data_IF_759735088463
#
_entry.id   IF_759735088463
#
_cell.length_a   1.000
_cell.length_b   1.000
_cell.length_c   1.000
_cell.angle_alpha   90.00
_cell.angle_beta   90.00
_cell.angle_gamma   90.00
#
_symmetry.space_group_name_H-M   'P 1'
#
loop_
_entity.id
_entity.type
_entity.pdbx_description
1 polymer ?
#
# COMPACT_ATOMS: atom_id res chain seq x y z
N UNK A 1 53.92 -5.79 25.98
CA UNK A 1 53.57 -4.48 25.31
C UNK A 1 52.52 -4.93 24.71
N UNK A 2 50.87 -4.89 24.99
CA UNK A 2 49.82 -5.16 24.36
C UNK A 2 49.40 -6.08 23.45
N UNK A 3 49.17 -7.04 23.35
CA UNK A 3 48.16 -7.70 22.32
C UNK A 3 46.83 -7.86 23.32
N UNK A 4 45.84 -6.52 23.51
CA UNK A 4 44.69 -7.05 23.77
C UNK A 4 43.69 -8.14 22.79
N UNK A 5 43.42 -9.11 23.25
CA UNK A 5 42.35 -10.12 23.23
C UNK A 5 41.04 -9.41 22.73
N UNK A 6 40.40 -8.88 21.89
CA UNK A 6 39.20 -9.16 21.21
C UNK A 6 38.45 -9.89 20.99
N UNK A 7 38.31 -11.71 21.75
CA UNK A 7 37.01 -11.91 22.08
C UNK A 7 35.91 -11.66 22.64
N UNK A 8 35.18 -10.56 21.47
CA UNK A 8 33.68 -10.20 21.45
C UNK A 8 32.48 -11.66 21.43
N UNK A 9 32.40 -12.14 22.61
CA UNK A 9 31.15 -12.90 22.58
C UNK A 9 30.22 -12.74 21.46
N UNK A 10 30.48 -12.91 20.57
CA UNK A 10 29.26 -13.14 19.12
C UNK A 10 28.67 -14.14 20.31
N UNK A 11 27.40 -14.05 20.87
CA UNK A 11 26.60 -14.87 21.38
C UNK A 11 25.49 -15.03 20.48
N UNK A 12 25.78 -16.38 19.39
CA UNK A 12 25.05 -16.66 18.27
C UNK A 12 23.56 -17.21 18.55
N UNK A 13 22.87 -15.75 19.04
CA UNK A 13 21.72 -15.95 19.53
C UNK A 13 20.74 -17.02 18.49
N UNK A 14 20.37 -17.66 18.65
CA UNK A 14 19.78 -18.96 17.57
C UNK A 14 18.65 -18.48 17.05
N UNK A 15 18.09 -17.32 16.24
CA UNK A 15 17.21 -16.83 15.74
C UNK A 15 16.29 -17.74 15.74
N UNK A 16 15.03 -17.35 17.10
CA UNK A 16 13.75 -18.44 16.63
C UNK A 16 13.22 -18.94 15.40
N UNK A 17 13.25 -19.17 14.37
CA UNK A 17 11.79 -19.52 13.61
C UNK A 17 10.66 -18.83 13.65
N UNK A 18 9.40 -18.09 13.07
CA UNK A 18 8.38 -17.95 13.11
C UNK A 18 7.55 -18.77 13.86
N UNK A 19 7.32 -19.97 13.41
CA UNK A 19 6.89 -21.11 13.64
C UNK A 19 6.92 -21.26 15.11
N UNK A 20 8.14 -21.30 15.41
CA UNK A 20 8.05 -21.61 17.23
C UNK A 20 7.84 -20.28 17.99
N UNK A 21 8.19 -19.40 17.40
CA UNK A 21 7.19 -17.72 17.93
C UNK A 21 5.95 -18.45 18.50
N UNK A 22 5.46 -18.57 17.33
CA UNK A 22 3.83 -18.79 17.64
C UNK A 22 3.39 -19.93 18.48
N UNK A 23 4.45 -21.03 18.12
CA UNK A 23 4.20 -22.20 19.05
C UNK A 23 4.59 -22.06 20.79
N UNK A 24 5.73 -21.26 21.11
CA UNK A 24 6.08 -20.85 22.93
C UNK A 24 4.67 -19.90 22.93
N UNK A 25 3.86 -19.34 22.23
CA UNK A 25 2.88 -18.20 22.35
C UNK A 25 1.34 -18.81 22.46
N UNK A 26 1.94 -19.84 21.59
CA UNK A 26 0.40 -21.09 21.60
C UNK A 26 0.35 -21.92 22.89
N UNK A 27 1.55 -22.15 23.84
CA UNK A 27 1.40 -23.29 24.76
C UNK A 27 1.27 -22.56 25.71
N UNK A 28 1.45 -20.97 25.75
CA UNK A 28 1.25 -20.20 26.87
C UNK A 28 -0.53 -20.37 27.34
N UNK A 29 -1.27 -20.86 26.21
CA UNK A 29 -2.39 -20.68 25.95
C UNK A 29 -2.98 -22.18 26.52
N UNK A 30 -2.06 -23.40 26.69
CA UNK A 30 -2.38 -24.45 26.64
C UNK A 30 -2.88 -24.99 25.47
N UNK A 31 -2.48 -24.42 24.25
CA UNK A 31 -2.61 -24.68 22.91
C UNK A 31 -1.30 -25.38 22.34
N UNK A 32 -1.12 -26.47 22.58
CA UNK A 32 -0.05 -27.40 22.32
C UNK A 32 0.02 -28.02 20.43
N UNK A 33 0.64 -27.08 19.98
CA UNK A 33 0.98 -27.04 18.48
C UNK A 33 2.53 -27.45 18.40
N UNK A 34 3.12 -28.49 17.72
CA UNK A 34 4.01 -28.24 17.22
C UNK A 34 5.17 -27.86 16.34
N UNK A 35 6.61 -27.25 16.27
CA UNK A 35 6.66 -26.59 14.87
C UNK A 35 6.16 -26.77 13.83
N UNK A 36 6.18 -28.47 13.42
CA UNK A 36 6.10 -28.64 11.84
C UNK A 36 4.39 -28.99 11.64
N UNK A 37 3.60 -28.96 12.86
CA UNK A 37 2.35 -28.32 12.03
C UNK A 37 1.95 -27.30 12.12
N UNK A 38 2.33 -25.96 12.35
CA UNK A 38 2.30 -25.03 12.10
C UNK A 38 3.04 -24.95 10.46
N UNK A 39 3.51 -25.49 10.30
CA UNK A 39 4.43 -25.33 8.87
C UNK A 39 3.77 -26.03 8.03
N UNK A 40 2.41 -26.72 8.41
CA UNK A 40 1.31 -27.05 7.15
C UNK A 40 0.34 -26.26 7.24
N UNK A 41 0.24 -25.10 7.85
CA UNK A 41 -0.79 -24.19 7.77
C UNK A 41 -0.09 -23.04 7.09
N UNK A 42 -1.23 -21.80 6.67
CA UNK A 42 -0.72 -20.58 6.09
C UNK A 42 -0.95 -19.61 6.88
N UNK A 43 -0.73 -19.84 8.59
CA UNK A 43 -1.12 -18.86 10.01
C UNK A 43 0.20 -17.85 9.78
N UNK A 44 0.88 -17.43 9.19
CA UNK A 44 2.27 -16.38 9.15
C UNK A 44 1.22 -15.59 8.33
N UNK A 45 1.06 -16.08 6.77
CA UNK A 45 0.51 -15.60 5.60
C UNK A 45 -1.08 -14.76 6.40
N UNK A 46 -1.98 -15.82 7.13
CA UNK A 46 -3.22 -14.72 7.58
C UNK A 46 -2.39 -13.97 8.54
N UNK A 47 -1.23 -13.76 9.13
CA UNK A 47 -1.08 -12.96 10.55
C UNK A 47 -0.31 -11.42 9.89
N UNK A 48 -0.13 -11.91 8.51
CA UNK A 48 0.47 -10.72 7.71
C UNK A 48 -0.41 -9.86 6.69
N UNK A 49 -1.37 -10.88 6.48
CA UNK A 49 -3.08 -10.29 5.92
C UNK A 49 -3.46 -9.28 6.57
N UNK A 50 -3.68 -9.73 7.98
CA UNK A 50 -4.22 -9.16 9.36
C UNK A 50 -3.14 -7.61 9.42
N UNK A 51 -2.22 -7.53 9.61
CA UNK A 51 -1.43 -6.71 9.68
C UNK A 51 -1.56 -5.74 8.27
N UNK A 52 -1.77 -5.78 7.35
CA UNK A 52 -1.64 -5.11 5.93
C UNK A 52 -3.32 -4.93 6.03
N UNK A 53 -4.04 -5.13 6.39
CA UNK A 53 -5.41 -4.47 6.52
C UNK A 53 -6.36 -5.65 5.25
N UNK A 54 -5.73 -6.64 4.96
CA UNK A 54 -6.19 -7.64 3.69
C UNK A 54 -6.60 -8.63 3.93
N UNK A 55 -7.16 -8.90 5.00
CA UNK A 55 -7.81 -10.53 5.37
C UNK A 55 -9.41 -10.37 5.39
N UNK A 56 -10.14 -8.93 5.61
CA UNK A 56 -11.38 -8.94 5.53
C UNK A 56 -11.57 -9.50 4.12
N UNK A 57 -11.51 -8.93 3.36
CA UNK A 57 -11.84 -9.21 1.48
C UNK A 57 -11.53 -10.50 1.41
N UNK A 58 -10.62 -11.35 1.76
CA UNK A 58 -10.71 -12.65 2.28
C UNK A 58 -12.04 -13.35 2.87
N UNK A 59 -12.39 -13.22 3.42
CA UNK A 59 -13.82 -13.56 4.55
C UNK A 59 -14.25 -14.83 3.28
N UNK A 60 -14.57 -16.04 3.90
CA UNK A 60 -15.05 -17.38 3.16
C UNK A 60 -14.55 -17.60 1.76
N UNK A 61 -13.21 -17.16 1.44
CA UNK A 61 -12.32 -17.29 0.40
C UNK A 61 -10.87 -18.14 0.79
N UNK A 62 -10.63 -19.20 0.59
CA UNK A 62 -9.46 -20.10 0.64
C UNK A 62 -8.00 -19.34 0.00
N UNK A 63 -7.46 -18.94 1.04
CA UNK A 63 -5.98 -18.86 0.44
C UNK A 63 -5.05 -19.18 -0.14
N UNK A 64 -4.40 -18.64 -1.29
CA UNK A 64 -3.41 -19.19 -2.53
C UNK A 64 -2.46 -18.42 -2.30
N UNK A 65 -1.55 -18.54 -0.78
CA UNK A 65 -0.79 -17.74 -0.58
C UNK A 65 0.52 -18.73 0.08
N UNK A 66 1.80 -18.95 -0.02
CA UNK A 66 2.37 -19.40 0.68
C UNK A 66 3.86 -18.55 1.09
N UNK A 67 4.01 -19.16 2.61
CA UNK A 67 5.71 -18.25 3.15
C UNK A 67 6.27 -19.26 3.05
N UNK A 68 7.85 -18.64 2.66
CA UNK A 68 8.75 -19.34 2.34
C UNK A 68 10.06 -18.53 3.10
N UNK A 69 10.50 -18.91 4.56
CA UNK A 69 11.41 -18.59 4.98
C UNK A 69 12.68 -18.28 4.34
N UNK A 70 13.29 -17.10 4.68
CA UNK A 70 14.66 -16.93 4.39
C UNK A 70 14.79 -16.99 2.55
N UNK A 71 14.24 -17.02 1.71
CA UNK A 71 13.36 -17.04 0.62
C UNK A 71 13.65 -14.89 0.05
N UNK A 72 14.58 -15.03 -0.65
CA UNK A 72 14.99 -13.86 -1.59
C UNK A 72 14.22 -13.96 -2.99
N UNK A 73 13.86 -14.94 -3.53
CA UNK A 73 13.46 -15.03 -5.12
C UNK A 73 15.11 -14.84 -5.84
N UNK A 74 14.57 -14.53 -6.67
CA UNK A 74 15.69 -14.04 -7.64
C UNK A 74 16.00 -12.45 -7.47
N UNK A 75 15.44 -11.98 -6.45
CA UNK A 75 16.24 -10.27 -6.02
C UNK A 75 17.12 -10.02 -5.61
N UNK A 76 18.30 -9.30 -5.76
CA UNK A 76 19.25 -8.90 -5.01
C UNK A 76 18.94 -7.59 -4.44
N UNK A 77 19.20 -8.12 -2.99
CA UNK A 77 18.28 -6.91 -2.33
C UNK A 77 20.12 -6.61 -1.59
N UNK A 78 20.19 -5.18 -1.59
CA UNK A 78 21.63 -4.80 -0.90
C UNK A 78 21.61 -4.41 0.24
N UNK A 79 21.03 -5.21 1.49
CA UNK A 79 20.90 -5.03 2.97
C UNK A 79 21.56 -6.26 3.44
N UNK A 80 22.00 -6.21 4.86
CA UNK A 80 22.33 -6.98 5.42
C UNK A 80 21.22 -7.85 6.05
N UNK A 81 19.67 -7.30 5.84
CA UNK A 81 18.63 -7.94 6.64
C UNK A 81 18.12 -9.52 6.10
N UNK A 82 18.20 -10.42 6.94
CA UNK A 82 17.12 -11.42 6.57
C UNK A 82 15.55 -11.17 6.05
N UNK A 83 15.31 -11.77 5.02
CA UNK A 83 14.34 -11.83 4.43
C UNK A 83 13.55 -13.11 3.54
N UNK A 84 11.86 -13.18 3.99
CA UNK A 84 11.04 -14.35 3.53
C UNK A 84 10.46 -13.99 2.42
N UNK A 85 9.73 -14.87 1.66
CA UNK A 85 8.78 -14.48 0.89
C UNK A 85 7.13 -14.82 0.85
N UNK A 86 6.17 -14.07 0.47
CA UNK A 86 4.92 -14.27 0.41
C UNK A 86 4.58 -14.52 -1.31
N UNK A 87 4.44 -15.74 -1.58
CA UNK A 87 4.14 -15.94 -2.76
C UNK A 87 2.72 -16.43 -2.74
N UNK A 88 1.78 -15.71 -4.09
CA UNK A 88 0.81 -15.61 -4.28
C UNK A 88 0.16 -16.63 -5.63
N UNK A 89 -0.77 -17.23 -6.23
CA UNK A 89 -1.53 -17.17 -6.81
C UNK A 89 -0.97 -18.73 -7.76
N UNK A 90 -0.88 -19.78 -6.93
CA UNK A 90 -0.52 -20.66 -6.85
C UNK A 90 -1.97 -21.78 -7.38
N UNK A 91 -1.25 -22.70 -8.81
CA UNK A 91 -2.65 -23.41 -9.40
C UNK A 91 -2.18 -24.41 -8.69
N UNK A 92 -2.92 -25.73 -8.58
CA UNK A 92 -2.36 -26.75 -7.91
C UNK A 92 -2.13 -27.71 -8.78
N UNK A 93 -2.96 -27.69 -10.04
CA UNK A 93 -2.66 -29.00 -11.37
C UNK A 93 -2.40 -27.76 -12.58
N UNK A 94 -1.75 -28.50 -13.52
CA UNK A 94 -1.51 -28.17 -14.78
C UNK A 94 -3.01 -28.24 -15.51
N UNK A 95 -3.85 -28.59 -15.42
CA UNK A 95 -5.31 -28.48 -16.01
C UNK A 95 -5.98 -27.28 -16.22
N UNK A 96 -5.42 -26.01 -15.13
CA UNK A 96 -6.45 -25.40 -14.66
C UNK A 96 -5.90 -24.17 -15.30
N UNK A 97 -5.08 -23.63 -16.45
CA UNK A 97 -4.38 -23.04 -17.13
C UNK A 97 -4.62 -21.78 -17.06
N UNK A 98 -5.46 -21.02 -16.05
CA UNK A 98 -5.64 -19.31 -15.57
C UNK A 98 -6.08 -19.29 -14.51
N UNK A 99 -5.78 -18.10 -13.89
CA UNK A 99 -6.54 -17.57 -12.78
C UNK A 99 -7.37 -16.33 -13.42
N UNK A 100 -8.74 -16.37 -12.91
CA UNK A 100 -9.65 -15.05 -13.70
C UNK A 100 -8.69 -14.07 -13.58
N UNK A 101 -9.41 -13.04 -14.35
CA UNK A 101 -9.20 -11.52 -14.09
C UNK A 101 -9.35 -11.14 -12.79
N UNK A 102 -10.04 -11.09 -12.26
CA UNK A 102 -11.09 -10.63 -10.71
C UNK A 102 -9.96 -11.05 -9.65
N UNK A 103 -9.77 -12.70 -9.72
CA UNK A 103 -8.49 -13.09 -8.77
C UNK A 103 -7.24 -12.49 -9.02
N UNK A 104 -6.94 -12.36 -10.42
CA UNK A 104 -5.80 -11.89 -10.82
C UNK A 104 -5.63 -9.75 -9.96
N UNK A 105 -6.87 -9.30 -10.61
CA UNK A 105 -7.00 -7.82 -9.92
C UNK A 105 -6.87 -7.80 -8.16
N UNK A 106 -7.04 -9.37 -7.45
CA UNK A 106 -7.43 -9.65 -6.05
C UNK A 106 -6.12 -9.42 -5.17
N UNK A 107 -5.26 -10.70 -6.15
CA UNK A 107 -3.95 -10.79 -6.14
C UNK A 107 -3.00 -9.38 -6.01
N UNK A 108 -2.96 -8.61 -7.24
CA UNK A 108 -2.61 -7.41 -7.04
C UNK A 108 -3.04 -6.21 -6.21
N UNK A 109 -4.12 -6.42 -5.82
CA UNK A 109 -4.38 -5.73 -4.45
C UNK A 109 -3.74 -6.19 -3.19
N UNK A 110 -3.98 -7.28 -2.85
CA UNK A 110 -3.28 -8.06 -1.67
C UNK A 110 -1.29 -7.36 -1.28
N UNK A 111 -0.79 -7.78 -2.82
CA UNK A 111 0.22 -7.41 -2.83
C UNK A 111 0.47 -6.08 -2.45
N UNK A 112 0.01 -5.40 -2.96
CA UNK A 112 0.16 -3.82 -2.85
C UNK A 112 -0.43 -3.40 -1.31
N UNK A 113 -1.02 -3.98 -0.91
CA UNK A 113 -1.96 -3.41 0.48
C UNK A 113 -0.56 -4.14 1.44
N UNK A 114 0.51 -5.59 1.22
CA UNK A 114 1.29 -5.45 2.25
C UNK A 114 2.60 -4.63 1.47
N UNK A 115 2.77 -4.41 0.38
CA UNK A 115 3.99 -3.42 -0.08
C UNK A 115 3.86 -2.16 0.55
N UNK A 116 2.52 -1.38 0.70
CA UNK A 116 2.24 -0.29 1.33
C UNK A 116 2.28 -0.38 3.15
N UNK A 117 2.01 -1.44 3.60
CA UNK A 117 2.15 -1.55 5.05
C UNK A 117 3.61 -1.81 5.40
N UNK A 118 4.80 -2.82 4.30
CA UNK A 118 5.84 -2.64 4.83
C UNK A 118 6.93 -2.15 3.93
N UNK A 119 7.05 -0.95 4.00
CA UNK A 119 7.78 -0.03 2.65
C UNK A 119 8.86 -0.52 2.35
N UNK A 120 9.96 -1.46 3.29
CA UNK A 120 11.22 -1.44 2.80
C UNK A 120 10.79 -3.54 2.34
N UNK A 121 9.32 -3.33 2.06
CA UNK A 121 9.32 -4.74 1.08
C UNK A 121 9.45 -4.87 -0.73
N UNK A 122 9.47 -5.50 -0.96
CA UNK A 122 9.37 -5.45 -2.16
C UNK A 122 8.74 -6.79 -3.24
N UNK A 123 8.01 -5.88 -3.95
CA UNK A 123 7.25 -7.53 -5.57
C UNK A 123 8.27 -7.64 -6.40
N UNK A 124 7.49 -8.66 -6.55
CA UNK A 124 7.97 -9.34 -8.80
C UNK A 124 6.59 -9.76 -8.49
N UNK A 125 6.66 -9.83 -9.80
CA UNK A 125 5.22 -10.31 -10.97
C UNK A 125 5.56 -11.30 -12.05
N UNK A 126 6.75 -11.85 -12.17
CA UNK A 126 7.33 -12.67 -13.10
C UNK A 126 6.79 -14.16 -12.97
N UNK A 127 5.97 -14.88 -13.97
CA UNK A 127 6.30 -16.25 -13.43
C UNK A 127 7.13 -16.89 -12.83
N UNK A 128 7.21 -17.75 -11.85
CA UNK A 128 8.35 -18.51 -11.29
C UNK A 128 7.85 -19.67 -11.46
N UNK A 129 7.91 -20.39 -12.15
CA UNK A 129 7.98 -22.05 -12.74
C UNK A 129 8.71 -22.71 -11.67
N UNK A 130 8.40 -22.82 -10.46
CA UNK A 130 8.81 -23.93 -9.77
C UNK A 130 8.10 -25.68 -10.63
N UNK A 131 8.79 -26.64 -10.18
CA UNK A 131 8.85 -27.85 -10.71
C UNK A 131 6.93 -28.52 -10.59
N UNK A 132 5.99 -27.76 -9.77
CA UNK A 132 4.83 -28.05 -9.93
C UNK A 132 3.91 -27.36 -10.15
N UNK A 133 4.14 -25.88 -9.89
CA UNK A 133 3.26 -24.94 -9.46
C UNK A 133 4.13 -23.17 -10.44
N UNK A 134 2.82 -22.51 -10.86
CA UNK A 134 3.07 -21.50 -11.35
C UNK A 134 2.74 -20.34 -10.48
N UNK A 135 3.45 -19.38 -9.87
CA UNK A 135 3.58 -18.10 -9.02
C UNK A 135 3.84 -17.26 -9.66
N UNK A 136 2.55 -16.55 -9.39
CA UNK A 136 1.94 -15.21 -10.34
C UNK A 136 2.59 -14.06 -10.01
N UNK A 137 3.01 -13.94 -8.52
CA UNK A 137 2.96 -12.69 -7.66
C UNK A 137 3.64 -12.86 -6.18
N UNK A 138 5.04 -12.28 -6.15
CA UNK A 138 5.57 -12.48 -4.46
C UNK A 138 6.00 -11.04 -4.12
N UNK A 139 5.53 -11.24 -2.58
CA UNK A 139 6.13 -10.20 -1.99
C UNK A 139 7.80 -10.73 -1.12
N UNK A 140 8.67 -10.08 -1.05
CA UNK A 140 10.13 -10.10 -0.28
C UNK A 140 9.84 -9.27 0.77
N UNK A 141 9.79 -9.56 2.13
CA UNK A 141 9.59 -8.98 3.66
C UNK A 141 11.06 -9.02 4.54
N UNK A 142 11.55 -8.05 5.10
CA UNK A 142 12.66 -8.28 5.75
C UNK A 142 11.78 -8.75 7.44
N UNK A 143 12.44 -9.86 7.76
CA UNK A 143 12.06 -10.57 8.79
C UNK A 143 11.66 -10.04 10.37
N UNK A 144 12.09 -8.92 10.32
CA UNK A 144 11.72 -8.22 11.60
C UNK A 144 9.80 -7.62 11.17
N UNK A 145 10.01 -6.90 9.80
CA UNK A 145 9.05 -6.37 9.65
C UNK A 145 7.17 -8.11 9.64
N UNK A 146 7.82 -9.55 9.32
CA UNK A 146 6.97 -10.09 9.19
C UNK A 146 7.07 -10.90 11.28
N UNK A 147 7.65 -10.38 11.40
CA UNK A 147 8.08 -10.66 13.42
C UNK A 147 7.26 -9.75 13.79
N UNK A 148 7.15 -8.50 13.34
CA UNK A 148 6.28 -7.40 13.87
C UNK A 148 4.69 -8.15 13.37
N UNK A 149 4.60 -8.32 12.86
CA UNK A 149 2.98 -8.52 11.78
C UNK A 149 2.44 -9.96 12.81
N UNK A 150 3.56 -10.99 13.21
CA UNK A 150 2.86 -12.13 13.85
C UNK A 150 2.92 -11.40 15.48
N UNK A 151 3.64 -10.62 16.25
CA UNK A 151 3.22 -10.15 17.26
C UNK A 151 2.53 -9.23 17.99
N UNK A 152 1.73 -8.66 16.50
CA UNK A 152 0.70 -7.41 16.67
C UNK A 152 -0.68 -8.11 16.41
N UNK A 153 -0.26 -9.44 15.69
CA UNK A 153 -1.67 -10.44 15.26
C UNK A 153 -3.08 -10.69 16.13
N UNK A 154 -4.07 -10.82 16.01
CA UNK A 154 -4.98 -10.90 17.08
C UNK A 154 -4.91 -12.53 17.37
N UNK A 155 -4.54 -13.62 16.76
CA UNK A 155 -4.00 -14.85 17.17
C UNK A 155 -3.07 -14.99 17.80
N UNK A 156 -1.51 -14.26 17.68
CA UNK A 156 -0.62 -13.92 18.75
C UNK A 156 -1.71 -13.60 20.06
N UNK A 157 -1.93 -12.84 20.07
CA UNK A 157 -2.57 -11.56 21.20
C UNK A 157 -3.13 -12.24 22.47
N UNK A 158 -4.09 -13.02 21.69
CA UNK A 158 -5.26 -13.54 22.48
C UNK A 158 -4.70 -15.02 22.45
N UNK A 159 -3.63 -15.38 22.27
CA UNK A 159 -2.77 -16.68 22.41
C UNK A 159 -1.74 -16.01 23.90
N UNK A 160 -1.97 -14.81 24.52
CA UNK A 160 -0.75 -14.54 25.67
C UNK A 160 -1.51 -14.45 26.84
N UNK A 161 -1.30 -13.73 27.73
CA UNK A 161 -1.66 -13.41 28.95
C UNK A 161 -2.87 -12.04 28.81
N UNK A 162 -3.73 -12.11 28.52
CA UNK A 162 -5.20 -11.83 28.36
C UNK A 162 -5.48 -10.37 29.41
N UNK A 163 -4.90 -10.73 31.06
CA UNK A 163 -5.12 -9.68 31.99
C UNK A 163 -4.67 -8.79 32.08
N UNK A 164 -3.89 -8.14 30.50
CA UNK A 164 -3.22 -6.99 30.60
C UNK A 164 -4.11 -6.05 29.18
N UNK A 165 -5.13 -6.68 28.88
CA UNK A 165 -5.92 -5.88 28.29
C UNK A 165 -7.80 -5.32 29.05
N UNK A 166 -7.84 -5.00 28.81
CA UNK A 166 -9.11 -3.80 29.75
C UNK A 166 -10.21 -4.53 28.66
N UNK A 167 -11.74 -3.91 29.13
CA UNK A 167 -12.75 -4.91 28.25
C UNK A 167 -12.89 -4.93 26.96
N UNK A 168 -12.61 -3.08 26.47
CA UNK A 168 -12.93 -2.66 24.94
C UNK A 168 -11.93 -3.50 24.36
N UNK A 169 -11.00 -3.51 24.50
CA UNK A 169 -9.80 -4.21 23.90
C UNK A 169 -9.84 -5.49 23.83
N UNK A 170 -10.95 -6.32 25.19
CA UNK A 170 -10.61 -7.92 24.92
C UNK A 170 -11.94 -8.23 24.12
N UNK A 171 -13.03 -7.16 24.15
CA UNK A 171 -13.95 -7.18 22.96
C UNK A 171 -13.72 -7.06 21.85
N UNK A 172 -12.90 -6.03 21.28
CA UNK A 172 -12.36 -5.68 19.87
C UNK A 172 -11.90 -7.11 18.97
N UNK A 173 -10.50 -7.64 20.53
CA UNK A 173 -9.80 -8.95 20.39
C UNK A 173 -10.99 -9.82 19.36
N UNK A 174 -11.90 -10.29 20.50
CA UNK A 174 -12.85 -11.33 19.84
C UNK A 174 -13.09 -11.21 18.75
N UNK A 175 -13.51 -9.84 18.51
CA UNK A 175 -14.08 -9.27 16.90
C UNK A 175 -13.19 -9.91 15.51
N UNK A 176 -11.71 -9.30 16.25
CA UNK A 176 -10.85 -9.39 14.98
C UNK A 176 -10.68 -11.18 14.99
N UNK A 177 -10.52 -11.68 15.98
CA UNK A 177 -10.45 -13.30 15.53
C UNK A 177 -11.47 -13.69 15.10
N UNK A 178 -12.90 -13.26 14.90
CA UNK A 178 -13.68 -13.60 13.90
C UNK A 178 -13.60 -13.54 12.27
N UNK A 179 -12.33 -12.70 11.96
CA UNK A 179 -11.69 -12.33 10.86
C UNK A 179 -11.12 -13.78 10.35
N UNK A 180 -10.80 -14.49 11.24
CA UNK A 180 -9.89 -15.67 10.97
C UNK A 180 -10.50 -16.93 10.41
N UNK A 181 -12.27 -16.89 10.80
CA UNK A 181 -13.10 -17.96 10.30
C UNK A 181 -13.32 -17.61 8.70
N UNK A 182 -12.28 -17.99 7.77
CA UNK A 182 -12.47 -18.31 6.28
C UNK A 182 -12.14 -19.47 5.89
N UNK A 183 -11.71 -20.13 4.99
CA UNK A 183 -12.11 -21.34 4.12
C UNK A 183 -11.37 -22.00 4.32
N UNK A 184 -9.87 -21.90 5.50
CA UNK A 184 -9.08 -22.93 6.14
C UNK A 184 -9.66 -23.61 7.53
N UNK A 185 -9.84 -24.29 7.09
CA UNK A 185 -10.77 -25.42 8.99
C UNK A 185 -9.40 -24.96 9.86
N UNK A 186 -8.14 -25.25 9.53
CA UNK A 186 -7.31 -25.44 10.84
C UNK A 186 -7.37 -24.14 11.57
N UNK A 187 -7.29 -23.16 10.48
CA UNK A 187 -7.21 -21.53 11.28
C UNK A 187 -8.14 -21.49 11.71
N UNK A 188 -8.91 -21.47 11.25
CA UNK A 188 -10.47 -21.08 12.27
C UNK A 188 -11.31 -22.47 12.87
N UNK A 189 -10.47 -23.18 13.08
CA UNK A 189 -10.61 -23.99 14.59
C UNK A 189 -9.85 -23.36 15.49
N UNK A 190 -8.59 -22.97 14.97
CA UNK A 190 -7.55 -22.17 15.73
C UNK A 190 -8.11 -20.95 16.55
N UNK A 191 -8.52 -20.00 15.62
CA UNK A 191 -9.50 -18.80 15.78
C UNK A 191 -11.01 -19.02 17.03
N UNK A 192 -11.41 -20.16 16.81
CA UNK A 192 -12.57 -20.94 17.87
C UNK A 192 -11.94 -21.05 18.71
N UNK A 193 -11.21 -22.11 19.16
CA UNK A 193 -10.72 -21.78 20.71
C UNK A 193 -10.01 -20.88 21.52
N UNK A 194 -9.75 -20.38 20.67
CA UNK A 194 -8.76 -18.11 21.21
C UNK A 194 -10.32 -17.79 21.44
N UNK A 195 -11.10 -17.59 20.20
CA UNK A 195 -12.37 -16.83 20.96
C UNK A 195 -13.04 -17.12 22.06
N UNK A 196 -13.25 -18.65 22.71
CA UNK A 196 -13.77 -19.19 23.46
C UNK A 196 -12.72 -19.04 24.94
N UNK A 197 -11.57 -18.96 24.31
CA UNK A 197 -10.24 -18.58 25.58
C UNK A 197 -10.51 -16.98 26.00
N UNK A 198 -10.60 -16.08 25.01
CA UNK A 198 -11.40 -14.78 25.27
C UNK A 198 -12.49 -14.52 26.13
N UNK A 199 -13.58 -15.76 25.99
CA UNK A 199 -15.21 -15.24 26.40
C UNK A 199 -15.11 -16.04 27.67
N UNK A 200 -13.89 -16.90 28.10
CA UNK A 200 -14.16 -17.56 29.38
C UNK A 200 -13.50 -15.85 30.22
N UNK A 201 -12.52 -15.75 30.00
CA UNK A 201 -12.00 -14.47 30.09
C UNK A 201 -12.23 -13.24 31.01
N UNK A 202 -13.35 -12.99 29.67
CA UNK A 202 -14.44 -12.26 29.69
C UNK A 202 -14.87 -12.23 30.80
N UNK A 203 -16.04 -13.79 30.84
CA UNK A 203 -17.03 -13.61 31.77
C UNK A 203 -16.59 -14.58 33.44
N UNK A 204 -15.01 -14.90 33.42
CA UNK A 204 -14.83 -14.58 34.72
C UNK A 204 -14.02 -13.20 35.38
N UNK A 205 -13.68 -12.50 34.55
CA UNK A 205 -13.01 -10.91 35.37
C UNK A 205 -14.08 -9.76 34.43
N UNK A 206 -15.58 -9.80 34.07
CA UNK A 206 -15.97 -8.65 33.94
C UNK A 206 -17.42 -9.12 34.58
N UNK A 207 -18.39 -8.15 35.10
CA UNK A 207 -20.06 -8.06 35.04
C UNK A 207 -20.58 -8.47 33.41
N UNK A 208 -21.20 -9.69 33.60
CA UNK A 208 -22.08 -9.60 32.18
C UNK A 208 -22.80 -8.54 31.79
N UNK A 209 -23.32 -7.90 32.92
CA UNK A 209 -23.94 -6.15 32.38
C UNK A 209 -23.18 -5.24 32.03
N UNK A 210 -22.08 -5.16 32.09
CA UNK A 210 -20.97 -4.54 31.61
C UNK A 210 -20.31 -4.59 30.12
N UNK A 211 -20.13 -5.91 30.14
CA UNK A 211 -20.25 -6.74 28.91
C UNK A 211 -21.27 -6.38 28.01
N UNK A 212 -22.22 -6.50 28.13
CA UNK A 212 -23.43 -6.30 27.29
C UNK A 212 -23.45 -4.77 26.34
N UNK A 213 -23.19 -3.88 28.41
CA UNK A 213 -23.16 -2.21 27.58
C UNK A 213 -21.43 -1.90 26.91
N UNK A 214 -20.77 -2.74 27.03
CA UNK A 214 -19.53 -2.34 26.18
C UNK A 214 -19.56 -2.88 24.83
N UNK A 215 -20.54 -4.19 24.57
CA UNK A 215 -20.42 -4.58 23.28
C UNK A 215 -20.92 -3.83 22.05
N UNK A 216 -22.25 -3.07 21.95
CA UNK A 216 -22.56 -2.38 21.19
C UNK A 216 -21.05 -0.67 20.45
N UNK A 217 -20.22 -0.59 21.71
CA UNK A 217 -19.10 -0.01 21.48
C UNK A 217 -18.16 -0.16 20.56
N UNK A 218 -17.79 -1.24 21.13
CA UNK A 218 -16.22 -2.60 20.58
C UNK A 218 -17.27 -2.91 19.02
N UNK A 219 -18.35 -3.11 18.70
CA UNK A 219 -18.81 -3.24 17.21
C UNK A 219 -18.44 -1.90 16.79
N UNK A 220 -18.94 -0.67 17.08
CA UNK A 220 -18.47 0.46 16.28
C UNK A 220 -17.52 0.51 15.94
N UNK A 221 -16.28 0.32 16.86
CA UNK A 221 -14.88 0.67 16.89
C UNK A 221 -14.37 -0.29 15.92
N UNK A 222 -14.76 -1.56 15.78
CA UNK A 222 -14.41 -2.70 14.60
C UNK A 222 -15.04 -2.27 13.75
N UNK A 223 -16.01 -2.30 13.23
CA UNK A 223 -16.73 -1.53 11.70
C UNK A 223 -15.99 -0.09 11.35
N UNK A 224 -15.64 0.71 12.43
CA UNK A 224 -14.25 1.91 12.07
C UNK A 224 -13.43 1.44 11.38
N UNK A 225 -12.83 0.47 12.01
CA UNK A 225 -11.49 -0.12 11.80
C UNK A 225 -11.17 -0.34 10.29
N UNK A 226 -12.32 -1.54 10.47
CA UNK A 226 -12.50 -2.10 9.22
C UNK A 226 -12.88 -1.04 7.70
N UNK A 227 -13.42 -0.05 8.01
CA UNK A 227 -13.94 1.24 6.98
C UNK A 227 -12.25 1.93 6.97
N UNK A 228 -11.73 2.45 7.81
CA UNK A 228 -10.42 2.73 7.75
C UNK A 228 -9.34 1.92 6.74
N UNK A 229 -9.54 0.60 7.13
CA UNK A 229 -8.33 -0.39 6.33
C UNK A 229 -9.33 0.02 4.78
N UNK A 230 -9.94 -0.12 4.48
CA UNK A 230 -10.89 0.26 2.82
C UNK A 230 -10.42 1.33 2.43
N UNK A 231 -10.41 2.63 3.07
CA UNK A 231 -10.34 3.93 2.92
C UNK A 231 -8.59 3.73 2.91
N UNK A 232 -7.76 3.55 3.59
CA UNK A 232 -6.06 3.28 3.54
C UNK A 232 -6.00 2.18 1.74
N UNK A 233 -6.57 1.58 1.78
CA UNK A 233 -6.28 0.85 0.35
C UNK A 233 -7.02 1.70 -0.92
N UNK A 234 -7.85 2.19 -0.49
CA UNK A 234 -8.30 3.48 -1.77
C UNK A 234 -7.58 4.53 -1.67
N UNK A 235 -6.71 5.24 -0.47
CA UNK A 235 -5.59 6.46 -0.50
C UNK A 235 -4.40 5.88 -1.91
N UNK A 236 -4.18 4.20 -1.23
CA UNK A 236 -2.74 3.65 -1.76
C UNK A 236 -2.78 3.15 -3.10
N UNK A 237 -4.17 2.84 -3.39
CA UNK A 237 -4.40 3.06 -5.06
C UNK A 237 -4.65 3.81 -6.10
N UNK A 238 -5.13 4.73 -5.04
CA UNK A 238 -5.03 6.82 -5.66
C UNK A 238 -3.84 6.89 -5.67
N UNK A 239 -2.56 6.60 -5.32
CA UNK A 239 -1.65 7.51 -5.13
C UNK A 239 -0.64 6.41 -5.78
N UNK A 240 -0.92 5.30 -6.02
CA UNK A 240 -0.22 4.25 -7.09
C UNK A 240 -0.56 4.88 -8.20
N UNK A 241 -1.83 5.43 -8.97
CA UNK A 241 -1.66 5.92 -9.92
C UNK A 241 -1.44 7.36 -10.18
N UNK A 242 -1.18 7.79 -9.37
CA UNK A 242 -0.38 9.32 -9.40
C UNK A 242 1.13 9.12 -9.49
N UNK A 243 1.73 8.31 -8.67
CA UNK A 243 3.36 7.59 -8.66
C UNK A 243 3.43 7.58 -9.48
N UNK A 244 2.85 6.89 -10.61
CA UNK A 244 3.49 6.40 -11.88
C UNK A 244 3.89 7.48 -12.97
N UNK A 245 3.25 8.69 -12.77
CA UNK A 245 3.31 10.16 -12.93
C UNK A 245 4.21 10.76 -12.51
N UNK A 246 4.27 10.48 -11.39
CA UNK A 246 5.19 11.58 -10.34
C UNK A 246 6.76 10.87 -10.91
N UNK A 247 7.17 9.86 -11.10
CA UNK A 247 7.78 8.77 -11.44
C UNK A 247 8.42 9.37 -12.70
N UNK A 248 7.36 9.44 -14.08
CA UNK A 248 7.77 9.36 -15.10
C UNK A 248 8.27 11.17 -15.55
N UNK A 249 7.89 11.75 -14.71
CA UNK A 249 8.60 14.05 -14.28
C UNK A 249 9.79 13.37 -13.73
N UNK A 250 9.55 12.58 -12.93
CA UNK A 250 11.38 12.88 -11.78
C UNK A 250 12.43 12.44 -12.80
N UNK A 251 11.79 10.95 -13.50
CA UNK A 251 13.16 10.33 -14.76
C UNK A 251 13.44 11.49 -15.23
N UNK A 252 12.20 12.02 -15.82
CA UNK A 252 12.58 12.90 -16.75
C UNK A 252 13.63 13.90 -16.83
N UNK A 253 13.37 14.65 -15.46
CA UNK A 253 14.22 15.75 -15.22
C UNK A 253 15.60 15.10 -14.17
N UNK A 254 16.11 13.53 -14.14
CA UNK A 254 16.65 13.26 -13.53
C UNK A 254 18.62 13.29 -14.53
N UNK A 255 19.45 13.97 -14.36
CA UNK A 255 20.44 13.46 -15.70
C UNK A 255 21.09 13.08 -15.37
N UNK A 256 21.34 11.95 -14.33
CA UNK A 256 21.90 10.49 -13.46
C UNK A 256 21.40 9.90 -12.37
N UNK A 257 21.34 8.63 -12.10
CA UNK A 257 21.08 7.86 -10.95
C UNK A 257 22.82 7.75 -10.39
N UNK A 258 22.44 7.96 -8.81
CA UNK A 258 23.15 7.46 -8.02
C UNK A 258 23.24 5.79 -8.47
N UNK A 259 24.49 5.20 -8.63
CA UNK A 259 25.10 3.91 -8.60
C UNK A 259 24.52 3.70 -7.46
N UNK A 260 24.23 2.19 -7.26
CA UNK A 260 24.65 1.33 -6.05
C UNK A 260 25.82 1.24 -5.24
N UNK A 261 26.60 0.97 -6.19
CA UNK A 261 27.83 0.82 -5.47
C UNK A 261 28.55 1.93 -5.04
N UNK A 262 29.41 2.02 -4.23
CA UNK A 262 30.06 3.47 -3.65
C UNK A 262 30.91 3.93 -4.33
N UNK A 263 31.82 3.22 -5.50
CA UNK A 263 33.37 3.23 -6.32
C UNK A 263 32.67 3.56 -7.88
N UNK A 264 31.38 3.14 -7.89
CA UNK A 264 30.86 3.03 -9.43
C UNK A 264 30.71 4.77 -9.83
N UNK A 265 30.95 5.05 -11.17
CA UNK A 265 30.17 6.10 -12.07
C UNK A 265 28.67 6.20 -11.82
N UNK A 266 27.89 7.05 -11.63
CA UNK A 266 26.57 7.75 -12.00
C UNK A 266 26.04 7.47 -13.19
N UNK A 267 25.33 6.69 -13.03
CA UNK A 267 24.50 5.74 -14.55
C UNK A 267 23.76 6.89 -15.22
N UNK A 268 24.46 7.76 -16.24
CA UNK A 268 23.85 8.52 -16.85
C UNK A 268 22.39 8.12 -17.54
N UNK A 269 20.75 8.84 -17.18
CA UNK A 269 19.74 8.61 -17.57
C UNK A 269 19.71 9.44 -19.30
N UNK A 270 19.48 8.54 -20.05
CA UNK A 270 19.25 8.83 -21.37
C UNK A 270 18.07 9.42 -21.98
N UNK A 271 17.40 9.11 -20.92
CA UNK A 271 15.81 9.93 -20.68
C UNK A 271 15.70 11.16 -19.98
N UNK A 272 17.18 11.91 -19.88
CA UNK A 272 16.93 13.01 -19.35
C UNK A 272 16.23 14.17 -20.36
N UNK A 273 15.82 15.03 -19.82
CA UNK A 273 15.61 16.01 -20.73
C UNK A 273 15.12 17.57 -19.38
N UNK A 274 16.11 18.24 -20.32
CA UNK A 274 15.94 19.61 -19.32
C UNK A 274 14.83 20.53 -18.54
N UNK A 275 14.13 20.44 -19.81
CA UNK A 275 12.45 21.07 -19.40
C UNK A 275 12.13 20.43 -18.05
N UNK A 276 12.41 19.53 -17.62
CA UNK A 276 11.71 18.52 -16.72
C UNK A 276 12.43 18.71 -15.53
N UNK A 277 13.70 19.52 -15.79
CA UNK A 277 14.40 20.10 -14.50
C UNK A 277 14.12 20.62 -13.03
N UNK A 278 13.10 21.28 -13.57
CA UNK A 278 11.85 22.21 -12.55
C UNK A 278 11.17 21.59 -11.57
N UNK A 279 10.42 20.57 -12.70
CA UNK A 279 9.16 20.06 -12.11
C UNK A 279 9.74 18.66 -11.30
N UNK A 280 10.77 17.64 -11.89
CA UNK A 280 11.21 16.86 -10.99
C UNK A 280 11.00 17.24 -9.62
N UNK A 281 12.03 17.96 -9.28
CA UNK A 281 12.19 18.34 -7.71
C UNK A 281 10.82 18.16 -7.15
N UNK A 282 10.01 19.08 -7.76
CA UNK A 282 8.65 19.10 -7.31
C UNK A 282 7.81 17.68 -7.38
N UNK A 283 7.68 16.62 -8.03
CA UNK A 283 7.28 15.46 -7.95
C UNK A 283 7.55 14.78 -7.25
N UNK A 284 9.16 14.82 -7.49
CA UNK A 284 9.86 14.03 -6.08
C UNK A 284 9.17 14.30 -4.43
N UNK A 285 9.47 15.53 -4.30
CA UNK A 285 8.90 16.09 -3.06
C UNK A 285 6.95 15.62 -2.90
N UNK A 286 6.42 15.96 -3.55
CA UNK A 286 5.10 15.67 -3.49
C UNK A 286 4.87 14.06 -3.23
N UNK A 287 5.69 13.30 -3.65
CA UNK A 287 5.81 11.82 -3.90
C UNK A 287 5.95 11.48 -2.27
N UNK A 288 7.03 12.01 -1.65
CA UNK A 288 7.70 11.42 -0.58
C UNK A 288 7.04 12.21 0.56
N UNK A 289 6.30 13.64 0.01
CA UNK A 289 5.20 13.97 1.36
C UNK A 289 3.98 13.19 1.63
N UNK A 290 3.37 12.56 0.28
CA UNK A 290 1.87 11.74 0.69
C UNK A 290 2.21 10.71 1.06
N UNK A 291 3.27 9.78 0.77
CA UNK A 291 3.59 8.68 1.05
C UNK A 291 3.54 8.70 2.50
N UNK A 292 4.74 9.63 2.61
CA UNK A 292 4.90 9.75 4.63
C UNK A 292 4.21 10.14 4.96
N UNK A 293 3.06 10.92 4.55
CA UNK A 293 1.94 11.27 5.17
C UNK A 293 0.60 10.11 5.61
N UNK A 294 0.68 9.42 4.54
CA UNK A 294 -0.03 7.88 4.47
C UNK A 294 0.57 6.87 5.53
N UNK A 295 1.35 6.44 5.57
CA UNK A 295 2.11 5.91 6.99
C UNK A 295 2.51 6.48 7.62
N UNK A 296 2.22 7.67 8.15
CA UNK A 296 2.50 8.63 9.33
C UNK A 296 1.11 8.40 10.01
N UNK A 297 -0.45 8.19 8.61
CA UNK A 297 -1.40 8.29 9.02
C UNK A 297 -2.23 6.82 9.69
N UNK A 298 -1.59 5.87 8.87
CA UNK A 298 -2.49 4.59 8.78
C UNK A 298 -1.05 3.43 9.44
N UNK A 299 -0.31 4.17 9.82
CA UNK A 299 0.74 2.94 10.57
C UNK A 299 1.06 2.86 12.47
N UNK A 300 0.34 3.95 12.09
CA UNK A 300 0.40 4.71 14.23
C UNK A 300 -0.58 4.46 14.47
N UNK A 301 -1.45 4.75 15.72
CA UNK A 301 -2.19 5.19 16.20
C UNK A 301 -3.00 6.20 15.85
N UNK A 302 -4.48 6.14 15.69
CA UNK A 302 -4.97 6.92 15.22
C UNK A 302 -5.96 7.36 15.56
N UNK A 303 -5.34 8.99 15.58
CA UNK A 303 -6.32 10.09 16.18
C UNK A 303 -6.94 11.37 15.64
N UNK A 304 -7.65 12.23 16.04
CA UNK A 304 -8.27 13.12 15.46
C UNK A 304 -7.08 14.46 15.03
N UNK A 305 -5.78 14.59 16.12
CA UNK A 305 -5.01 15.14 15.41
C UNK A 305 -3.97 14.59 14.72
N UNK A 306 -3.69 13.78 14.59
CA UNK A 306 -2.73 12.98 13.32
C UNK A 306 -3.91 12.73 12.41
N UNK A 307 -5.07 12.43 11.96
CA UNK A 307 -6.24 12.95 10.83
C UNK A 307 -6.09 14.30 10.80
N UNK A 308 -5.81 15.02 11.46
CA UNK A 308 -6.31 16.59 10.31
C UNK A 308 -4.75 17.06 10.32
N UNK A 309 -3.26 16.42 10.40
CA UNK A 309 -2.40 16.80 10.12
C UNK A 309 -2.09 15.95 9.00
N UNK A 310 -2.65 14.71 8.68
CA UNK A 310 -2.47 14.03 7.26
C UNK A 310 -3.58 14.23 6.34
N UNK A 311 -4.90 15.24 6.61
CA UNK A 311 -5.59 16.24 5.30
C UNK A 311 -5.06 17.55 5.74
N UNK A 312 -4.05 18.14 6.12
CA UNK A 312 -3.36 19.16 5.92
C UNK A 312 -2.15 18.98 5.70
N UNK A 313 -2.01 18.10 5.21
CA UNK A 313 0.25 17.82 4.90
C UNK A 313 -0.38 17.12 3.43
N UNK A 314 -1.49 16.65 2.86
CA UNK A 314 -2.11 16.13 1.95
C UNK A 314 -2.38 17.22 0.85
N UNK A 315 -3.15 18.43 1.61
CA UNK A 315 -3.51 19.29 1.22
C UNK A 315 -2.39 20.43 0.66
N UNK A 316 -1.87 20.64 1.62
CA UNK A 316 -0.55 21.58 1.03
C UNK A 316 0.55 21.47 0.13
N UNK A 317 0.82 19.39 0.28
CA UNK A 317 1.38 19.29 -0.94
C UNK A 317 1.15 19.36 -2.29
N UNK A 318 -0.30 19.27 -2.07
CA UNK A 318 -0.80 18.88 -3.66
C UNK A 318 -1.21 20.31 -4.21
N UNK A 319 -1.58 21.10 -2.85
CA UNK A 319 -1.40 23.08 -3.55
C UNK A 319 -0.15 23.32 -4.12
N UNK A 320 0.77 22.81 -3.32
CA UNK A 320 2.33 23.70 -3.58
C UNK A 320 2.78 22.49 -4.82
N UNK A 321 2.37 21.59 -5.73
CA UNK A 321 2.56 20.93 -6.89
C UNK A 321 2.15 21.55 -7.62
N UNK A 322 0.43 22.30 -7.74
CA UNK A 322 -0.74 22.08 -8.62
C UNK A 322 -0.32 23.10 -9.69
N UNK A 323 0.56 24.29 -9.36
CA UNK A 323 1.09 25.45 -10.08
C UNK A 323 2.23 25.26 -10.76
N UNK A 324 3.09 24.53 -10.64
CA UNK A 324 4.07 23.97 -11.13
C UNK A 324 3.89 23.22 -12.06
N UNK A 325 2.80 22.01 -12.01
CA UNK A 325 2.40 21.09 -12.49
C UNK A 325 1.29 21.56 -13.77
N UNK A 326 0.72 22.79 -13.46
CA UNK A 326 0.01 23.61 -14.70
C UNK A 326 1.13 24.31 -15.48
N UNK A 327 2.07 25.09 -15.08
CA UNK A 327 2.85 26.06 -15.57
C UNK A 327 3.69 25.05 -16.44
N UNK A 328 4.51 23.86 -15.97
CA UNK A 328 5.00 22.53 -17.20
C UNK A 328 3.78 22.18 -17.90
N UNK A 329 4.30 23.34 -18.90
CA UNK A 329 3.90 22.65 -20.16
C UNK A 329 5.25 22.26 -20.99
N UNK A 330 5.21 21.10 -21.39
CA UNK A 330 6.20 20.71 -22.04
C UNK A 330 6.09 21.15 -23.40
N UNK A 331 6.15 22.65 -24.16
CA UNK A 331 6.35 23.31 -24.84
C UNK A 331 6.91 22.89 -26.08
N UNK A 332 8.10 22.26 -25.56
CA UNK A 332 9.44 22.47 -26.57
C UNK A 332 9.18 20.53 -27.42
N UNK A 333 8.48 19.78 -26.67
CA UNK A 333 7.85 18.84 -26.76
C UNK A 333 6.40 18.56 -28.08
N UNK A 334 5.77 19.50 -27.77
CA UNK A 334 4.40 19.71 -28.65
C UNK A 334 4.67 20.20 -29.45
N UNK A 335 5.78 21.42 -29.53
CA UNK A 335 6.10 21.92 -30.67
C UNK A 335 6.93 21.48 -31.50
N UNK A 336 7.44 20.46 -30.90
CA UNK A 336 9.05 19.94 -31.42
C UNK A 336 8.23 18.28 -32.23
N UNK A 337 7.13 17.93 -31.53
CA UNK A 337 6.18 16.47 -32.24
C UNK A 337 5.25 16.83 -33.19
N UNK A 338 5.36 18.18 -33.43
CA UNK A 338 4.09 18.38 -34.24
C UNK A 338 4.87 18.59 -36.15
N UNK A 339 4.15 17.88 -36.81
CA UNK A 339 4.43 17.47 -38.11
C UNK A 339 5.22 18.60 -38.90
N UNK A 340 5.90 18.41 -39.34
CA UNK A 340 6.90 19.78 -39.76
C UNK A 340 6.43 20.34 -41.19
N UNK A 341 4.46 19.83 -41.07
CA UNK A 341 3.89 20.45 -42.25
C UNK A 341 3.38 21.58 -41.21
N UNK A 342 2.67 20.92 -39.94
CA UNK A 342 1.67 21.61 -38.59
C UNK A 342 2.98 23.29 -38.10
N UNK A 343 4.22 22.88 -38.23
CA UNK A 343 5.14 23.68 -37.34
C UNK A 343 4.98 25.02 -38.92
N UNK A 344 5.39 24.19 -39.93
CA UNK A 344 5.54 25.28 -41.22
C UNK A 344 4.16 26.36 -41.02
N UNK A 345 3.20 25.90 -41.36
CA UNK A 345 1.38 26.54 -41.34
C UNK A 345 1.90 27.61 -39.70
N UNK A 346 1.84 26.68 -38.84
CA UNK A 346 2.35 28.24 -37.54
C UNK A 346 3.01 28.94 -37.52
N UNK A 347 4.26 28.60 -38.33
CA UNK A 347 5.12 29.81 -38.53
C UNK A 347 4.41 30.57 -39.74
N UNK A 348 3.93 29.97 -40.76
CA UNK A 348 3.07 30.69 -41.80
C UNK A 348 2.16 31.72 -41.11
N UNK A 349 1.35 31.02 -40.21
CA UNK A 349 0.09 32.03 -39.28
C UNK A 349 0.77 32.96 -38.27
N UNK A 350 1.99 32.91 -37.98
CA UNK A 350 2.26 34.11 -37.45
C UNK A 350 2.98 34.93 -37.85
N UNK A 351 3.56 34.70 -39.44
CA UNK A 351 3.79 35.39 -40.17
C UNK A 351 2.28 36.07 -40.83
N UNK A 352 1.27 35.77 -41.23
CA UNK A 352 0.35 35.80 -41.63
C UNK A 352 -0.37 36.49 -40.38
N UNK A 353 -0.25 36.68 -39.37
CA UNK A 353 -1.23 36.87 -38.45
C UNK A 353 -2.36 38.52 -38.93
N UNK A 354 -2.12 39.05 -39.47
CA UNK A 354 -3.21 40.23 -39.97
C UNK A 354 -4.06 39.68 -40.68
N UNK A 355 -4.34 38.55 -41.52
CA UNK A 355 -4.76 38.08 -42.82
C UNK A 355 -6.37 36.52 -42.13
N UNK A 356 -5.07 35.82 -41.34
CA UNK A 356 -5.73 34.39 -41.53
C UNK A 356 -6.88 34.43 -40.58
N UNK A 357 -6.65 35.29 -39.82
CA UNK A 357 -7.49 35.35 -38.26
C UNK A 357 -8.94 35.37 -38.38
N UNK A 358 -9.30 35.97 -39.23
CA UNK A 358 -10.68 36.53 -39.99
C UNK A 358 -10.81 34.86 -40.86
N UNK A 359 -10.57 33.94 -41.22
CA UNK A 359 -11.10 32.78 -41.99
C UNK A 359 -10.63 31.65 -41.06
N UNK A 360 -10.19 31.55 -40.17
CA UNK A 360 -10.24 30.49 -38.90
C UNK A 360 -11.28 30.70 -38.04
N UNK A 361 -12.34 31.51 -38.26
CA UNK A 361 -13.56 32.01 -37.67
C UNK A 361 -14.57 30.75 -37.32
N UNK A 362 -14.84 30.55 -38.79
CA UNK A 362 -16.10 29.66 -38.90
C UNK A 362 -15.68 28.16 -38.33
N UNK A 363 -14.50 27.18 -38.43
CA UNK A 363 -14.29 26.32 -38.37
C UNK A 363 -13.90 26.44 -36.58
N UNK A 364 -13.64 27.30 -36.35
CA UNK A 364 -13.68 27.40 -34.85
C UNK A 364 -15.03 27.59 -33.70
N UNK A 365 -15.95 28.02 -34.81
CA UNK A 365 -17.27 28.73 -34.15
C UNK A 365 -18.06 27.36 -34.18
N UNK A 366 -17.77 26.58 -35.31
CA UNK A 366 -18.84 25.36 -35.48
C UNK A 366 -18.14 24.49 -34.36
N UNK A 367 -16.40 24.10 -34.36
CA UNK A 367 -16.42 23.23 -32.93
C UNK A 367 -16.59 24.12 -31.78
N UNK A 368 -16.88 25.38 -31.65
CA UNK A 368 -17.62 25.81 -30.15
C UNK A 368 -18.85 25.16 -30.09
N UNK A 369 -19.79 25.45 -31.04
CA UNK A 369 -21.02 25.16 -31.08
C UNK A 369 -21.35 24.05 -30.85
N UNK A 370 -20.48 23.01 -31.48
CA UNK A 370 -20.96 21.86 -31.44
C UNK A 370 -20.28 20.35 -30.58
N UNK A 371 -19.46 20.69 -30.05
CA UNK A 371 -18.45 20.23 -28.92
C UNK A 371 -18.88 20.63 -27.32
N UNK A 372 -19.05 19.62 -26.89
CA UNK A 372 -19.17 19.93 -25.30
C UNK A 372 -17.93 20.67 -24.49
N UNK A 373 -17.18 20.75 -24.95
CA UNK A 373 -16.18 21.42 -24.47
C UNK A 373 -15.23 22.41 -25.58
N UNK A 374 -16.12 22.96 -26.62
CA UNK A 374 -15.98 23.84 -27.03
C UNK A 374 -14.29 24.08 -28.11
N UNK A 375 -14.33 24.25 -29.14
CA UNK A 375 -12.87 24.52 -29.75
C UNK A 375 -11.46 25.06 -29.32
N UNK A 376 -11.99 25.79 -27.86
CA UNK A 376 -10.61 26.27 -27.39
C UNK A 376 -10.84 24.81 -25.86
N UNK A 377 -11.62 24.20 -25.44
CA UNK A 377 -11.64 23.27 -24.60
C UNK A 377 -10.56 22.01 -25.35
N UNK A 378 -11.21 21.91 -26.89
CA UNK A 378 -10.95 20.87 -27.56
C UNK A 378 -9.27 20.59 -28.26
N UNK A 379 -8.73 22.03 -28.34
CA UNK A 379 -7.68 21.96 -28.67
C UNK A 379 -6.63 22.35 -27.96
N UNK A 380 -6.69 23.61 -26.66
CA UNK A 380 -6.31 23.96 -26.18
C UNK A 380 -6.46 23.40 -25.20
N UNK A 381 -6.82 22.43 -24.51
CA UNK A 381 -7.20 21.81 -22.92
C UNK A 381 -5.84 22.27 -22.56
N UNK A 382 -6.08 22.86 -21.74
CA UNK A 382 -4.53 23.84 -21.00
C UNK A 382 -3.93 23.27 -20.26
N UNK A 383 -4.52 22.38 -19.57
CA UNK A 383 -4.38 21.38 -18.02
C UNK A 383 -3.54 20.33 -18.97
N UNK A 384 -2.19 20.28 -18.03
CA UNK A 384 -1.50 18.44 -18.86
C UNK A 384 -1.90 17.81 -17.98
N UNK A 385 -1.24 16.81 -18.51
CA UNK A 385 -1.39 15.06 -18.45
C UNK A 385 -1.54 15.05 -16.51
N UNK A 386 -0.04 15.71 -16.04
CA UNK A 386 0.37 15.78 -14.51
C UNK A 386 -0.75 16.99 -14.20
N UNK A 387 -1.13 17.67 -14.27
CA UNK A 387 -2.02 18.49 -13.60
C UNK A 387 -3.54 17.74 -13.59
N UNK A 388 -3.69 17.28 -14.73
CA UNK A 388 -4.69 16.38 -14.91
C UNK A 388 -5.33 15.42 -13.74
N UNK A 389 -4.31 14.22 -13.71
CA UNK A 389 -3.90 13.32 -12.92
C UNK A 389 -3.86 13.68 -11.42
N UNK A 390 -2.89 15.03 -11.39
CA UNK A 390 -3.19 15.54 -10.01
C UNK A 390 -4.46 16.02 -8.81
N UNK A 391 -4.39 16.46 -10.06
CA UNK A 391 -6.49 17.12 -9.99
C UNK A 391 -7.34 16.33 -9.45
N UNK A 392 -7.46 14.99 -10.70
CA UNK A 392 -7.91 13.45 -10.46
C UNK A 392 -7.69 13.16 -8.56
N UNK A 393 -6.92 13.17 -8.09
CA UNK A 393 -6.43 12.57 -6.96
C UNK A 393 -7.04 13.47 -6.01
N UNK A 394 -6.75 14.88 -6.24
CA UNK A 394 -7.19 15.53 -4.91
C UNK A 394 -8.92 15.52 -5.05
N UNK A 395 -9.32 15.58 -5.92
CA UNK A 395 -10.98 15.61 -6.31
C UNK A 395 -11.44 14.48 -5.22
N UNK A 396 -10.70 13.28 -5.90
CA UNK A 396 -11.04 11.57 -5.14
C UNK A 396 -10.99 11.98 -3.44
N UNK A 397 -9.76 12.76 -2.82
CA UNK A 397 -9.56 12.64 -1.73
C UNK A 397 -10.35 13.62 -1.04
N UNK A 398 -10.83 15.21 -1.58
CA UNK A 398 -11.60 16.09 -1.06
C UNK A 398 -12.92 16.29 -1.40
N UNK A 399 -13.47 15.86 -2.63
CA UNK A 399 -14.86 15.38 -2.63
C UNK A 399 -15.98 15.36 -1.92
N UNK A 400 -17.08 15.29 -1.62
CA UNK A 400 -18.39 14.53 -1.62
C UNK A 400 -18.33 13.39 -1.57
N UNK A 401 -18.19 12.69 0.00
CA UNK A 401 -18.00 11.30 -0.85
C UNK A 401 -16.77 10.63 -1.52
N UNK A 402 -15.14 11.22 -1.21
CA UNK A 402 -14.23 10.93 -1.13
C UNK A 402 -13.77 10.86 -0.03
N UNK A 403 -12.17 10.46 -0.05
CA UNK A 403 -11.79 9.48 1.10
C UNK A 403 -11.45 10.36 2.39
N UNK A 404 -11.71 11.70 2.62
CA UNK A 404 -11.91 12.53 3.65
C UNK A 404 -12.98 12.70 4.50
N UNK A 405 -14.17 12.68 3.69
CA UNK A 405 -15.38 12.73 4.18
C UNK A 405 -15.58 11.43 4.60
N UNK A 406 -15.22 10.20 4.03
CA UNK A 406 -15.60 8.91 4.73
C UNK A 406 -14.57 9.19 5.81
N UNK A 407 -13.46 8.97 6.08
CA UNK A 407 -12.83 9.01 7.43
C UNK A 407 -13.47 9.70 8.17
N UNK A 408 -13.88 11.19 7.88
CA UNK A 408 -14.15 12.30 8.94
C UNK A 408 -15.58 11.42 9.46
N UNK A 409 -16.64 10.22 8.92
CA UNK A 409 -17.76 9.92 9.59
C UNK A 409 -16.92 8.72 10.73
N UNK A 410 -15.89 7.41 10.28
CA UNK A 410 -15.24 6.99 10.72
C UNK A 410 -14.50 6.73 12.10
N UNK A 411 -13.53 8.12 12.08
CA UNK A 411 -12.41 8.20 12.95
C UNK A 411 -12.88 8.69 14.24
N UNK A 412 -14.30 10.02 14.80
CA UNK A 412 -15.03 9.61 15.85
C UNK A 412 -15.28 8.62 16.66
N UNK A 413 -15.55 7.22 15.61
CA UNK A 413 -15.84 5.98 16.54
C UNK A 413 -14.77 5.34 16.95
N UNK A 414 -13.38 5.55 17.12
CA UNK A 414 -12.05 4.89 17.67
C UNK A 414 -11.84 5.20 18.75
N UNK A 415 -12.68 6.16 19.23
CA UNK A 415 -12.10 6.93 20.67
C UNK A 415 -11.08 7.57 21.04
N UNK A 416 -10.51 8.21 22.05
CA UNK A 416 -9.55 8.94 22.47
C UNK A 416 -8.30 7.75 22.56
N UNK A 417 -7.57 7.48 21.42
CA UNK A 417 -6.62 7.02 21.16
C UNK A 417 -6.67 5.22 20.72
N UNK A 418 -6.27 4.53 19.77
CA UNK A 418 -5.94 3.30 19.88
C UNK A 418 -4.39 2.55 20.69
#
# INVERSE_FOLDING_TARGET
MFVRIRQLFFHVYKIMSFYQLIANQLSQSGLDYEKQQLEQTDIIEYMVLESAGALHPLQGKPLKCFFRPGDKGTLHLEDDKKHSSLEFGLVPSLQKLSISEKEQTQFIQIVNAIEHKFPESSSYSKPLSYKHSEIRYGVILPDENIEQAIKSSSLFMAAGDLSALDLDSLLLLRKKLNLYKIADDNISELAERLVDKVNIHLSKHFDPTLIQQALPKAERKFVAMLAIAREEHKFNQLLQMLNYKLFELTHKGTKAYESGASDDLPVVNNDFDPNYSKVAPIAQLLRSSLVGAGADFFNNPMSQDSYKEFKSTCYKSIKGAKDEFGQFRGWAKWYNELNPILKSIIACVKALGGVIAGLTIVPGLLTEIYSEQGYVGTFFNTKTDSLRKLETFEKNLFCNGGLFDELDKEIPHLGVTI
#
